data_IF_828576544346
#
_entry.id   IF_828576544346
#
_cell.length_a   1.000
_cell.length_b   1.000
_cell.length_c   1.000
_cell.angle_alpha   90.00
_cell.angle_beta   90.00
_cell.angle_gamma   90.00
#
_symmetry.space_group_name_H-M   'P 1'
#
loop_
_entity.id
_entity.type
_entity.pdbx_description
1 polymer ?
#
# COMPACT_ATOMS: atom_id res chain seq x y z
N UNK A 1 -11.95 23.88 -5.56
CA UNK A 1 -12.30 22.45 -6.33
C UNK A 1 -11.84 21.77 -4.43
N UNK A 2 -12.73 20.60 -3.86
CA UNK A 2 -12.88 20.52 -2.99
C UNK A 2 -13.27 18.47 -3.30
N UNK A 3 -12.34 17.85 -3.36
CA UNK A 3 -12.12 16.56 -3.49
C UNK A 3 -12.74 15.70 -2.61
N UNK A 4 -13.65 14.99 -2.16
CA UNK A 4 -14.69 14.43 -1.10
C UNK A 4 -13.49 12.92 -1.26
N UNK A 5 -12.76 12.63 -0.05
CA UNK A 5 -11.69 11.83 -0.50
C UNK A 5 -11.73 11.11 0.56
N UNK A 6 -11.95 9.51 0.62
CA UNK A 6 -12.12 8.72 1.96
C UNK A 6 -11.39 8.57 2.68
N UNK A 7 -11.89 8.60 3.84
CA UNK A 7 -10.95 8.28 4.76
C UNK A 7 -11.01 6.43 4.55
N UNK A 8 -10.23 6.04 4.05
CA UNK A 8 -9.82 4.11 3.91
C UNK A 8 -8.72 3.71 5.80
N UNK A 9 -9.60 2.96 6.42
CA UNK A 9 -9.00 2.31 7.09
C UNK A 9 -8.45 1.02 7.07
N UNK A 10 -8.41 0.17 6.08
CA UNK A 10 -7.84 -0.72 5.36
C UNK A 10 -7.70 -0.65 4.11
N UNK A 11 -6.64 -1.33 3.61
CA UNK A 11 -6.56 -1.55 1.52
C UNK A 11 -6.96 -3.46 1.36
N UNK A 12 -7.55 -3.62 0.77
CA UNK A 12 -8.27 -4.48 0.01
C UNK A 12 -7.89 -5.31 -1.22
N UNK A 13 -8.28 -6.30 -1.62
CA UNK A 13 -8.24 -6.45 -3.55
C UNK A 13 -8.41 -5.75 -3.97
N UNK A 14 -9.88 -5.07 -3.32
CA UNK A 14 -10.36 -3.61 -4.48
C UNK A 14 -10.00 -2.45 -4.91
N UNK A 15 -8.58 -2.12 -3.92
CA UNK A 15 -8.06 -1.31 -3.84
C UNK A 15 -6.88 -1.45 -4.91
N UNK A 16 -6.01 -2.75 -5.30
CA UNK A 16 -5.24 -2.64 -5.32
C UNK A 16 -4.98 -2.49 -6.79
N UNK A 17 -5.33 -2.20 -7.59
CA UNK A 17 -5.45 -2.15 -8.94
C UNK A 17 -5.66 0.05 -8.90
N UNK A 18 -6.20 0.67 -8.14
CA UNK A 18 -5.72 2.09 -7.88
C UNK A 18 -4.21 2.34 -7.31
N UNK A 19 -3.95 1.56 -6.25
CA UNK A 19 -3.19 1.57 -5.79
C UNK A 19 -1.55 1.81 -6.53
N UNK A 20 -2.14 0.81 -7.36
CA UNK A 20 -0.55 0.13 -8.67
C UNK A 20 -0.72 1.50 -9.55
N UNK A 21 -1.61 2.29 -10.20
CA UNK A 21 -1.93 3.13 -10.59
C UNK A 21 -1.51 4.07 -10.24
N UNK A 22 -2.02 4.68 -8.97
CA UNK A 22 -1.56 6.30 -8.27
C UNK A 22 -0.14 5.96 -7.98
N UNK A 23 0.82 4.46 -7.36
CA UNK A 23 2.10 4.67 -7.13
C UNK A 23 2.85 4.74 -8.52
N UNK A 24 2.62 4.05 -9.74
CA UNK A 24 2.88 4.59 -10.74
C UNK A 24 3.45 6.41 -11.20
N UNK A 25 2.35 6.50 -11.12
CA UNK A 25 2.20 8.31 -11.17
C UNK A 25 2.87 9.03 -10.59
N UNK A 26 2.93 8.58 -9.19
CA UNK A 26 3.69 9.22 -8.37
C UNK A 26 4.84 8.99 -8.05
N UNK A 27 4.92 8.06 -8.71
CA UNK A 27 6.92 7.45 -8.82
C UNK A 27 7.45 8.12 -9.68
N UNK A 28 7.25 9.35 -10.74
CA UNK A 28 7.86 9.82 -11.61
C UNK A 28 8.56 9.38 -12.37
N UNK A 29 8.49 7.97 -12.36
CA UNK A 29 10.22 7.12 -13.81
C UNK A 29 10.19 6.09 -12.71
N UNK A 30 10.36 6.37 -11.21
CA UNK A 30 11.25 5.67 -10.40
C UNK A 30 10.22 4.19 -9.20
N UNK A 31 10.89 4.06 -8.27
CA UNK A 31 9.83 3.51 -7.23
C UNK A 31 9.32 1.68 -7.69
N UNK A 32 9.94 1.42 -8.20
CA UNK A 32 10.43 0.11 -8.58
C UNK A 32 9.08 -0.20 -9.73
N UNK A 33 8.66 -1.19 -9.56
CA UNK A 33 7.68 -2.23 -10.29
C UNK A 33 6.11 -2.05 -10.18
N UNK A 34 5.37 -1.15 -10.55
CA UNK A 34 3.94 -1.19 -9.34
C UNK A 34 3.30 -2.62 -9.75
N UNK A 35 3.05 -2.94 -11.27
CA UNK A 35 2.37 -4.44 -11.55
C UNK A 35 3.02 -5.60 -10.79
N UNK A 36 4.28 -5.37 -10.14
CA UNK A 36 4.75 -6.61 -9.27
C UNK A 36 4.65 -5.92 -7.74
N UNK A 37 5.11 -5.46 -7.56
CA UNK A 37 3.98 -5.06 -5.90
C UNK A 37 2.60 -5.25 -5.91
N UNK A 38 1.80 -4.74 -6.84
CA UNK A 38 0.22 -4.80 -6.93
C UNK A 38 0.42 -6.80 -7.05
N UNK A 39 0.61 -7.37 -7.60
CA UNK A 39 0.50 -8.98 -7.90
C UNK A 39 1.52 -9.51 -6.09
N UNK A 40 2.07 -9.25 -5.92
CA UNK A 40 2.51 -9.45 -4.46
C UNK A 40 1.83 -9.43 -3.77
N UNK A 41 1.11 -8.24 -3.75
CA UNK A 41 0.48 -8.06 -2.14
C UNK A 41 -1.33 -8.74 -2.16
N UNK A 42 -1.89 -8.97 -3.76
CA UNK A 42 -2.48 -9.81 -4.21
C UNK A 42 -2.86 -11.46 -3.77
N UNK A 43 -1.63 -11.82 -4.16
CA UNK A 43 -0.93 -13.33 -4.08
C UNK A 43 -0.97 -13.64 -2.51
N UNK A 44 -0.74 -12.50 -1.71
CA UNK A 44 -1.24 -12.73 -0.20
C UNK A 44 -2.23 -12.69 0.48
N UNK A 45 -3.13 -11.80 -0.16
CA UNK A 45 -4.67 -11.45 1.14
C UNK A 45 -5.19 -12.47 -0.19
N UNK A 46 -4.90 -13.72 -1.30
CA UNK A 46 -5.97 -14.32 -1.80
C UNK A 46 -5.55 -15.54 -0.98
N UNK A 47 -4.45 -15.55 -0.30
CA UNK A 47 -3.58 -16.41 0.10
C UNK A 47 -4.05 -17.00 1.82
N UNK A 48 -5.29 -18.39 2.28
CA UNK A 48 -5.90 -18.11 3.71
C UNK A 48 -4.52 -18.23 5.11
N UNK A 49 -3.35 -18.24 4.63
CA UNK A 49 -2.33 -18.10 5.28
C UNK A 49 -1.93 -16.48 5.96
N UNK A 50 -2.45 -15.21 5.48
CA UNK A 50 -2.15 -14.47 5.52
C UNK A 50 -3.72 -13.38 5.44
N UNK A 51 -4.03 -12.28 6.01
CA UNK A 51 -5.36 -11.98 6.53
C UNK A 51 -5.88 -11.37 4.86
N UNK A 52 -7.13 -10.98 4.92
CA UNK A 52 -7.36 -10.82 3.48
C UNK A 52 -7.49 -9.15 3.25
N UNK A 53 -6.95 -8.44 4.59
CA UNK A 53 -6.81 -7.00 4.61
C UNK A 53 -5.88 -6.49 4.97
N UNK A 54 -5.01 -5.24 4.64
CA UNK A 54 -4.32 -4.40 5.00
C UNK A 54 -4.35 -3.20 6.07
N UNK A 55 -4.27 -2.97 7.36
CA UNK A 55 -4.93 -2.71 8.14
C UNK A 55 -4.14 -0.77 7.98
N UNK A 56 -4.42 -0.06 7.57
CA UNK A 56 -4.28 1.03 7.38
C UNK A 56 -4.52 2.23 8.81
N UNK A 57 -3.32 2.76 9.28
CA UNK A 57 -3.32 3.74 10.35
C UNK A 57 -2.76 5.22 9.93
N UNK A 58 -3.73 6.28 10.61
CA UNK A 58 -3.29 7.58 9.93
C UNK A 58 -1.91 8.13 11.40
N UNK A 59 -0.98 8.22 10.60
CA UNK A 59 0.24 8.83 11.14
C UNK A 59 -0.28 9.38 12.76
N UNK A 60 -1.11 10.37 12.65
CA UNK A 60 -1.39 11.43 14.29
C UNK A 60 -2.18 10.22 15.08
N UNK A 61 -2.78 9.46 14.25
CA UNK A 61 -3.27 8.04 15.98
C UNK A 61 -2.42 7.05 16.15
N UNK A 62 -0.87 6.91 15.87
CA UNK A 62 0.32 6.17 16.77
C UNK A 62 0.49 6.98 17.55
N UNK A 63 0.67 5.75 18.72
CA UNK A 63 1.66 6.52 19.95
C UNK A 63 2.86 7.06 19.80
N UNK A 64 2.94 8.35 20.69
CA UNK A 64 4.21 9.07 21.22
C UNK A 64 5.45 8.19 20.89
N UNK A 65 5.05 6.90 21.56
CA UNK A 65 6.70 5.61 21.59
C UNK A 65 6.74 5.17 20.85
N UNK A 66 5.89 4.68 19.92
CA UNK A 66 5.63 3.78 19.05
C UNK A 66 6.84 3.89 17.74
N UNK A 67 7.22 2.17 17.75
CA UNK A 67 8.60 1.99 16.91
C UNK A 67 7.83 1.84 15.60
N UNK A 68 8.67 2.51 14.58
CA UNK A 68 8.48 2.81 13.63
C UNK A 68 9.39 2.15 12.48
N UNK A 69 9.23 1.36 11.31
CA UNK A 69 10.31 1.05 10.40
C UNK A 69 9.92 1.38 9.37
N UNK A 70 10.95 2.29 8.34
CA UNK A 70 10.93 2.35 6.86
C UNK A 70 11.00 1.08 6.10
N UNK A 71 10.28 -0.19 5.63
CA UNK A 71 10.36 -1.02 4.82
C UNK A 71 10.72 -0.90 3.24
N UNK A 72 11.29 -1.47 2.38
CA UNK A 72 11.48 -0.82 0.59
C UNK A 72 12.97 -2.62 0.50
N UNK A 73 12.28 -2.53 -0.79
CA UNK A 73 13.15 -3.19 -1.66
C UNK A 73 14.13 -2.38 -2.17
N UNK A 74 15.86 -3.15 -2.33
CA UNK A 74 16.56 -2.52 -2.72
C UNK A 74 17.22 -3.81 -3.64
N UNK A 75 17.60 -3.38 -4.91
CA UNK A 75 18.47 -4.71 -5.76
C UNK A 75 18.02 -4.03 -7.34
N UNK A 76 18.52 -5.26 -8.03
CA UNK A 76 17.93 -5.22 -9.41
C UNK A 76 16.82 -5.24 -9.50
N UNK A 77 15.90 -4.99 -11.00
CA UNK A 77 14.17 -4.81 -10.83
C UNK A 77 14.26 -6.49 -11.47
#
# INVERSE_FOLDING_TARGET
MSFDIPHLTAITLDDLEALGIGAGILGTGGGGNPRLGRLRLQTLLEDDAYPDAVELVDPRDLPADATVASVGGMGAP
#
